data_IF_654994855495
#
_entry.id   IF_654994855495
#
_cell.length_a   1.000
_cell.length_b   1.000
_cell.length_c   1.000
_cell.angle_alpha   90.00
_cell.angle_beta   90.00
_cell.angle_gamma   90.00
#
_symmetry.space_group_name_H-M   'P 1'
#
loop_
_entity.id
_entity.type
_entity.pdbx_description
1 polymer ?
#
# COMPACT_ATOMS: atom_id res chain seq x y z
N UNK A 1 12.32 -23.58 7.96
CA UNK A 1 13.60 -22.06 8.49
C UNK A 1 12.13 -20.96 8.31
N UNK A 2 12.42 -20.37 8.98
CA UNK A 2 11.34 -18.98 9.04
C UNK A 2 11.94 -17.87 7.95
N UNK A 3 11.33 -17.45 7.12
CA UNK A 3 11.43 -16.20 6.07
C UNK A 3 12.23 -15.16 6.53
N UNK A 4 13.40 -15.28 6.22
CA UNK A 4 14.15 -13.84 7.14
C UNK A 4 13.43 -12.42 6.92
N UNK A 5 12.11 -12.60 5.69
CA UNK A 5 11.32 -11.46 5.51
C UNK A 5 10.19 -11.34 6.90
N UNK A 6 10.51 -12.09 7.74
CA UNK A 6 9.87 -12.31 8.99
C UNK A 6 9.78 -12.51 10.18
N UNK A 7 11.05 -10.97 10.52
CA UNK A 7 11.77 -11.35 11.41
C UNK A 7 11.69 -9.96 11.76
N UNK A 8 11.19 -9.29 11.60
CA UNK A 8 10.84 -8.03 12.21
C UNK A 8 9.97 -7.48 12.96
N UNK A 9 10.10 -6.69 14.26
CA UNK A 9 8.97 -5.94 15.27
C UNK A 9 9.42 -5.33 15.68
N UNK A 10 8.20 -3.96 15.30
CA UNK A 10 8.16 -2.62 16.09
C UNK A 10 7.67 -2.50 17.44
N UNK A 11 8.34 -2.70 18.94
CA UNK A 11 8.50 -1.95 19.54
C UNK A 11 7.61 -0.73 20.10
N UNK A 12 6.15 -1.21 20.20
CA UNK A 12 5.58 -0.07 20.86
C UNK A 12 4.97 0.19 22.03
N UNK A 13 4.45 1.60 22.35
CA UNK A 13 3.97 1.59 24.00
C UNK A 13 2.71 0.69 24.71
N UNK A 14 2.46 0.02 23.87
CA UNK A 14 1.20 -1.43 24.01
C UNK A 14 1.92 -2.21 23.14
N UNK A 15 2.77 -2.81 23.66
CA UNK A 15 2.97 -4.54 23.09
C UNK A 15 3.91 -3.87 22.04
N UNK A 16 4.10 -4.99 20.80
CA UNK A 16 4.81 -5.43 19.78
C UNK A 16 4.64 -5.51 18.47
N UNK A 17 4.38 -4.66 17.38
CA UNK A 17 4.03 -5.00 16.03
C UNK A 17 4.70 -6.10 14.80
N UNK A 18 4.10 -6.81 14.47
CA UNK A 18 4.23 -7.91 14.53
C UNK A 18 4.52 -8.00 12.64
N UNK A 19 5.62 -8.50 11.82
CA UNK A 19 5.44 -8.50 10.09
C UNK A 19 3.67 -8.95 10.19
N UNK A 20 3.32 -8.79 8.67
CA UNK A 20 1.70 -9.49 8.51
C UNK A 20 1.98 -11.18 8.26
N UNK A 21 2.13 -11.59 9.11
CA UNK A 21 1.88 -13.24 9.06
C UNK A 21 0.17 -13.34 8.25
N UNK A 22 0.51 -14.45 7.34
CA UNK A 22 -0.55 -14.87 7.10
C UNK A 22 -1.50 -15.64 7.92
N UNK A 23 -1.32 -15.83 9.36
CA UNK A 23 -2.39 -16.42 10.34
C UNK A 23 -2.67 -15.32 11.53
N UNK A 24 -2.65 -13.62 10.78
CA UNK A 24 -3.24 -12.64 11.93
C UNK A 24 -3.74 -12.11 10.83
N UNK A 25 -5.11 -12.23 10.34
CA UNK A 25 -6.08 -11.52 9.51
C UNK A 25 -6.62 -10.35 10.22
N UNK A 26 -6.22 -8.76 9.72
CA UNK A 26 -7.06 -7.80 10.31
C UNK A 26 -8.76 -8.14 10.43
N UNK A 27 -9.39 -8.50 9.34
CA UNK A 27 -10.99 -9.39 9.66
C UNK A 27 -10.85 -9.98 11.11
N UNK A 28 -9.88 -10.38 11.54
CA UNK A 28 -10.56 -10.75 13.23
C UNK A 28 -10.53 -9.64 14.02
N UNK A 29 -10.31 -8.45 13.44
CA UNK A 29 -10.75 -7.40 14.61
C UNK A 29 -11.55 -6.47 14.37
N UNK A 30 -11.81 -5.66 15.00
CA UNK A 30 -12.80 -4.50 15.31
C UNK A 30 -11.92 -3.38 14.73
N UNK A 31 -11.88 -3.05 13.36
CA UNK A 31 -11.17 -2.07 12.58
C UNK A 31 -12.47 -1.55 11.85
N UNK A 32 -12.31 0.19 12.44
CA UNK A 32 -13.40 0.86 11.93
C UNK A 32 -13.39 0.90 10.40
N UNK A 33 -14.39 1.02 10.03
CA UNK A 33 -14.50 1.50 8.29
C UNK A 33 -13.51 2.64 7.83
N UNK A 34 -13.05 3.14 6.75
CA UNK A 34 -12.20 3.88 6.65
C UNK A 34 -10.61 3.66 6.96
N UNK A 35 -10.44 3.14 8.24
CA UNK A 35 -9.26 2.63 8.45
C UNK A 35 -8.12 1.63 7.78
N UNK A 36 -7.06 2.11 7.32
CA UNK A 36 -6.06 1.17 6.59
C UNK A 36 -5.28 0.17 7.90
N UNK A 37 -5.73 -0.97 7.68
CA UNK A 37 -4.71 -1.92 8.35
C UNK A 37 -3.56 -1.93 8.33
N UNK A 38 -2.68 -1.92 9.38
CA UNK A 38 -1.09 -1.70 9.47
C UNK A 38 -0.63 -2.97 9.51
N UNK A 39 -0.42 -2.98 11.06
CA UNK A 39 0.38 -4.36 11.57
C UNK A 39 -0.56 -5.02 12.81
N UNK A 40 -0.21 -6.43 12.93
CA UNK A 40 -0.57 -7.07 14.37
C UNK A 40 0.01 -6.69 14.98
N UNK A 41 -0.25 -6.54 16.82
CA UNK A 41 0.56 -6.17 17.92
C UNK A 41 0.39 -7.30 18.75
N UNK A 42 1.27 -7.21 19.32
CA UNK A 42 0.95 -8.45 20.88
C UNK A 42 1.39 -7.22 21.69
N UNK A 43 0.72 -7.71 22.91
CA UNK A 43 0.53 -6.81 24.07
C UNK A 43 0.16 -7.69 25.13
N UNK A 44 1.12 -8.18 26.18
CA UNK A 44 0.92 -8.98 27.04
C UNK A 44 -0.19 -10.28 26.84
N UNK A 45 0.29 -10.57 25.45
CA UNK A 45 -0.60 -12.05 25.43
C UNK A 45 -1.79 -11.67 24.69
N UNK A 46 -2.06 -10.08 24.46
CA UNK A 46 -3.21 -9.90 24.27
C UNK A 46 -2.88 -9.89 22.28
N UNK A 47 -3.55 -9.97 21.39
CA UNK A 47 -3.59 -9.23 20.20
C UNK A 47 -4.49 -8.32 19.92
N UNK A 48 -3.82 -7.37 19.61
CA UNK A 48 -4.17 -5.94 18.52
C UNK A 48 -3.60 -6.13 17.10
N UNK A 49 -4.70 -4.73 16.39
CA UNK A 49 -4.18 -4.64 14.74
C UNK A 49 -4.01 -3.22 15.04
N UNK A 50 -2.90 -2.49 14.67
CA UNK A 50 -2.50 -1.64 14.32
C UNK A 50 -3.38 -1.05 12.87
N UNK A 51 -4.04 0.19 13.29
CA UNK A 51 -4.69 0.96 12.25
C UNK A 51 -4.37 2.38 11.63
N UNK A 52 -4.59 3.21 10.83
CA UNK A 52 -4.61 4.27 10.36
C UNK A 52 -5.88 4.86 9.85
N UNK A 53 -5.86 6.06 10.41
CA UNK A 53 -6.86 6.90 9.15
C UNK A 53 -6.20 7.81 8.74
N UNK A 54 -6.60 7.87 7.64
CA UNK A 54 -5.72 9.48 6.58
C UNK A 54 -6.45 10.13 6.33
N UNK A 55 -8.04 10.57 7.18
CA UNK A 55 -8.54 11.27 6.48
C UNK A 55 -8.71 12.61 7.60
N UNK A 56 -8.02 13.38 7.00
CA UNK A 56 -6.95 14.86 7.59
C UNK A 56 -5.66 14.49 7.95
N UNK A 57 -5.61 14.73 9.40
CA UNK A 57 -4.20 14.47 9.84
C UNK A 57 -3.97 13.03 10.13
N UNK A 58 -2.71 12.30 9.92
CA UNK A 58 -2.89 10.86 10.06
C UNK A 58 -2.82 10.62 11.63
N UNK A 59 -3.60 9.67 12.05
CA UNK A 59 -4.54 9.39 13.16
C UNK A 59 -3.95 7.70 13.40
N UNK A 60 -3.61 7.24 14.85
CA UNK A 60 -3.09 5.63 15.19
C UNK A 60 -3.92 4.93 16.03
N UNK A 61 -4.39 3.95 15.75
CA UNK A 61 -5.74 3.31 16.68
C UNK A 61 -4.67 1.84 16.74
N UNK A 62 -5.02 1.44 17.91
CA UNK A 62 -4.83 -0.10 17.63
C UNK A 62 -6.44 -0.76 18.30
N UNK A 63 -6.65 -2.05 17.23
CA UNK A 63 -8.00 -2.53 17.19
C UNK A 63 -8.10 -3.23 17.94
N UNK A 64 -8.59 -4.08 18.93
CA UNK A 64 -8.76 -5.52 19.95
C UNK A 64 -9.50 -6.16 18.60
N UNK A 65 -9.30 -7.43 18.94
CA UNK A 65 -10.34 -8.64 18.40
C UNK A 65 -11.83 -8.24 18.69
N UNK A 66 -12.44 -7.27 19.74
CA UNK A 66 -13.67 -7.06 19.82
C UNK A 66 -13.49 -5.85 20.98
N UNK A 67 -14.35 -4.31 21.30
CA UNK A 67 -14.50 -3.46 21.56
C UNK A 67 -13.95 -2.06 21.00
N UNK A 68 -13.79 -1.03 21.61
CA UNK A 68 -13.83 0.29 20.77
C UNK A 68 -12.16 0.02 20.56
N UNK A 69 -11.50 0.78 19.49
CA UNK A 69 -10.48 1.13 19.41
C UNK A 69 -9.55 1.87 20.21
N UNK A 70 -8.08 2.08 20.67
CA UNK A 70 -7.32 2.94 21.37
C UNK A 70 -6.49 3.75 20.75
N UNK A 71 -6.77 5.25 20.74
CA UNK A 71 -6.33 6.08 20.28
C UNK A 71 -4.35 6.27 20.65
N UNK A 72 -4.02 6.43 19.97
CA UNK A 72 -2.07 6.24 19.94
C UNK A 72 -1.86 7.94 19.81
N UNK A 73 -0.81 8.54 20.42
CA UNK A 73 -0.38 9.66 20.19
C UNK A 73 0.76 9.50 18.62
N UNK A 74 0.57 10.31 17.86
CA UNK A 74 1.25 9.95 16.47
C UNK A 74 2.58 10.38 16.59
N UNK A 75 3.18 11.43 17.10
CA UNK A 75 4.26 11.30 16.70
C UNK A 75 5.12 10.45 17.68
N UNK A 76 4.88 9.93 18.28
CA UNK A 76 5.28 8.84 19.22
C UNK A 76 5.36 7.46 18.36
N UNK A 77 4.00 7.35 17.74
CA UNK A 77 3.77 6.02 16.67
C UNK A 77 4.49 5.97 15.28
N UNK A 78 4.78 7.42 14.78
CA UNK A 78 5.79 7.32 13.43
C UNK A 78 7.30 7.07 13.96
N UNK A 79 7.70 7.83 14.88
CA UNK A 79 9.03 7.64 15.76
C UNK A 79 9.00 5.93 15.87
N UNK A 80 8.46 5.52 16.83
CA UNK A 80 8.24 3.98 16.98
C UNK A 80 8.05 2.73 15.79
N UNK A 81 7.61 3.58 14.31
CA UNK A 81 7.52 3.02 13.10
C UNK A 81 9.03 2.78 12.27
N UNK A 82 9.24 4.32 12.42
CA UNK A 82 10.52 4.57 11.75
C UNK A 82 11.67 3.98 12.38
N UNK A 83 11.80 3.50 14.02
CA UNK A 83 12.99 3.11 14.66
C UNK A 83 12.85 1.77 14.51
N UNK A 84 11.63 0.75 14.18
CA UNK A 84 11.83 -0.63 13.57
C UNK A 84 12.28 -1.24 11.96
N UNK A 85 11.76 -0.03 11.49
CA UNK A 85 13.12 -0.16 10.52
C UNK A 85 14.43 -0.75 10.02
N UNK A 86 14.62 -0.45 10.86
CA UNK A 86 16.34 -0.53 11.53
C UNK A 86 16.82 -1.58 12.27
N UNK A 87 15.35 -2.18 13.05
CA UNK A 87 15.41 -3.07 14.23
C UNK A 87 15.85 -4.67 13.48
N UNK A 88 16.45 -5.55 14.19
CA UNK A 88 16.72 -6.67 13.73
C UNK A 88 16.72 -7.16 12.19
N UNK A 89 17.88 -5.67 11.59
CA UNK A 89 18.86 -5.58 9.88
C UNK A 89 19.03 -6.81 10.29
N UNK A 90 18.98 -7.93 9.52
CA UNK A 90 20.04 -9.00 8.34
C UNK A 90 21.65 -8.20 8.52
N UNK A 91 22.79 -9.20 9.26
CA UNK A 91 24.37 -8.93 8.41
C UNK A 91 24.42 -7.78 7.94
N UNK A 92 23.52 -7.87 6.80
CA UNK A 92 23.86 -7.71 5.07
C UNK A 92 22.77 -7.54 4.51
N UNK A 93 22.16 -6.03 4.09
CA UNK A 93 21.29 -5.69 3.78
C UNK A 93 21.16 -5.09 2.24
N UNK A 94 20.14 -5.20 1.28
CA UNK A 94 20.56 -4.12 0.13
C UNK A 94 19.27 -3.40 -0.60
N UNK A 95 19.50 -2.73 -1.07
CA UNK A 95 18.32 -1.83 -1.32
C UNK A 95 17.13 -2.73 -1.44
N UNK A 96 17.12 -3.21 -2.56
CA UNK A 96 15.71 -3.70 -2.85
C UNK A 96 14.80 -4.45 -1.34
N UNK A 97 15.97 -5.63 -0.58
CA UNK A 97 15.35 -5.94 0.71
C UNK A 97 14.83 -4.57 1.96
N UNK A 98 15.73 -3.64 1.68
CA UNK A 98 15.73 -1.92 2.74
C UNK A 98 13.70 -1.27 1.92
N UNK A 99 14.08 -1.25 0.55
CA UNK A 99 13.38 -0.54 -0.32
C UNK A 99 11.75 -1.44 -0.05
N UNK A 100 11.91 -2.94 0.12
CA UNK A 100 11.01 -3.45 0.72
C UNK A 100 10.09 -3.58 2.17
N UNK A 101 11.15 -3.04 2.89
CA UNK A 101 10.78 -2.29 4.43
C UNK A 101 10.19 -0.79 4.37
N UNK A 102 10.31 -0.14 3.95
CA UNK A 102 9.90 1.05 3.24
C UNK A 102 8.86 0.86 3.06
N UNK A 103 8.34 0.50 2.15
CA UNK A 103 7.20 0.09 1.32
C UNK A 103 6.12 -0.59 2.14
N UNK A 104 6.48 -0.81 3.48
CA UNK A 104 5.54 -1.61 4.33
C UNK A 104 5.20 -0.29 5.28
N UNK A 105 5.34 0.27 5.24
CA UNK A 105 4.85 1.94 6.27
C UNK A 105 3.97 2.22 4.97
N UNK A 106 3.06 3.33 6.12
CA UNK A 106 1.97 4.50 5.38
C UNK A 106 2.94 5.23 4.06
N UNK A 107 2.18 5.58 3.24
CA UNK A 107 2.90 6.07 2.05
C UNK A 107 3.79 7.43 2.72
N UNK A 108 2.94 8.09 3.22
CA UNK A 108 3.52 9.81 3.62
C UNK A 108 4.71 9.26 4.69
N UNK A 109 5.15 8.15 5.27
CA UNK A 109 6.28 7.92 5.28
C UNK A 109 7.57 7.43 4.92
N UNK A 110 6.91 7.28 3.34
CA UNK A 110 8.18 6.89 2.38
C UNK A 110 9.79 7.59 2.52
N UNK A 111 9.37 8.81 2.55
CA UNK A 111 10.44 9.92 2.62
C UNK A 111 11.21 10.04 4.01
N UNK A 112 10.67 10.22 4.80
CA UNK A 112 10.80 9.99 6.37
C UNK A 112 11.63 9.33 6.63
N UNK A 113 11.38 8.37 5.83
CA UNK A 113 12.04 6.95 5.93
C UNK A 113 13.75 6.41 5.95
N UNK A 114 12.81 6.61 4.32
CA UNK A 114 14.69 6.90 3.75
C UNK A 114 15.47 8.29 3.81
N UNK A 115 15.05 9.32 4.16
CA UNK A 115 16.00 10.31 5.13
C UNK A 115 16.35 10.30 6.47
N UNK A 116 15.50 9.21 7.35
CA UNK A 116 16.19 8.74 8.30
C UNK A 116 17.21 8.17 8.58
N UNK A 117 17.79 7.63 7.52
CA UNK A 117 19.41 6.68 6.84
C UNK A 117 20.32 7.80 7.13
N UNK A 118 20.24 9.35 6.53
CA UNK A 118 21.49 9.94 5.97
C UNK A 118 22.00 10.21 7.36
N UNK A 119 21.00 10.19 8.91
CA UNK A 119 21.49 10.69 9.69
C UNK A 119 22.33 9.25 10.64
N UNK A 120 21.99 7.95 10.09
CA UNK A 120 22.47 6.90 10.91
C UNK A 120 23.57 6.13 10.62
N UNK A 121 24.33 6.14 11.74
CA UNK A 121 25.49 5.07 10.93
C UNK A 121 24.68 3.31 11.17
N UNK A 122 24.69 2.48 10.45
CA UNK A 122 23.71 1.37 9.58
C UNK A 122 25.20 0.04 9.92
N UNK A 123 25.74 -0.06 10.20
CA UNK A 123 27.03 -1.11 10.04
C UNK A 123 26.87 -2.17 9.22
N UNK A 124 25.26 -2.46 9.06
CA UNK A 124 25.18 -3.23 7.91
C UNK A 124 24.35 -3.43 6.86
N UNK A 125 24.55 -2.34 5.98
CA UNK A 125 24.66 -1.80 4.70
C UNK A 125 25.52 -2.35 4.11
N UNK A 126 25.54 -3.27 2.87
CA UNK A 126 26.85 -3.18 2.02
C UNK A 126 27.20 -2.00 1.10
N UNK A 127 26.53 -1.18 0.95
CA UNK A 127 26.75 -0.09 0.08
C UNK A 127 27.06 1.50 0.94
N UNK A 128 27.63 2.19 0.89
CA UNK A 128 27.71 3.30 1.12
C UNK A 128 26.15 3.77 1.59
N UNK A 129 26.22 4.46 2.79
CA UNK A 129 25.36 4.98 3.22
C UNK A 129 24.02 5.77 2.32
N UNK A 130 24.80 7.30 1.61
CA UNK A 130 24.82 7.38 0.23
C UNK A 130 24.57 6.81 -0.87
N UNK A 131 24.95 5.82 -1.41
CA UNK A 131 24.57 5.00 -2.55
C UNK A 131 22.86 4.48 -2.01
N UNK A 132 23.27 3.29 -1.04
CA UNK A 132 21.66 3.28 -0.51
C UNK A 132 20.53 4.20 -0.47
N UNK A 133 20.65 5.52 0.42
CA UNK A 133 19.38 6.31 0.15
C UNK A 133 19.59 7.05 -1.60
N UNK A 134 20.31 7.17 -2.38
CA UNK A 134 20.30 7.32 -3.22
C UNK A 134 19.34 6.31 -4.39
N UNK A 135 19.84 5.17 -3.99
CA UNK A 135 19.28 3.95 -4.78
C UNK A 135 17.44 3.59 -4.39
N UNK A 136 17.39 3.94 -2.91
CA UNK A 136 15.86 3.97 -2.65
C UNK A 136 15.30 5.17 -3.03
N UNK A 137 15.83 6.34 -3.16
CA UNK A 137 14.75 7.41 -3.70
C UNK A 137 14.26 7.40 -5.14
N UNK A 138 15.85 6.77 -5.86
CA UNK A 138 15.30 6.50 -7.18
C UNK A 138 14.43 5.29 -7.35
N UNK A 139 14.27 4.43 -6.49
CA UNK A 139 13.22 3.12 -6.35
C UNK A 139 12.11 4.02 -5.68
N UNK A 140 12.00 4.57 -5.02
CA UNK A 140 10.70 5.00 -4.06
C UNK A 140 9.94 6.24 -5.75
N UNK A 141 10.50 6.94 -6.71
CA UNK A 141 9.80 7.74 -7.75
C UNK A 141 10.26 6.37 -8.78
N UNK A 142 10.20 5.30 -8.94
CA UNK A 142 9.90 4.83 -10.18
C UNK A 142 9.29 3.17 -10.03
N UNK A 143 9.03 2.76 -8.28
CA UNK A 143 8.16 1.69 -8.16
C UNK A 143 7.66 2.00 -6.64
N UNK A 144 7.50 2.87 -6.20
CA UNK A 144 7.32 3.56 -4.58
C UNK A 144 5.43 3.50 -5.13
N UNK A 145 4.85 4.07 -3.69
CA UNK A 145 3.66 3.87 -3.83
C UNK A 145 2.86 4.63 -4.55
N UNK A 146 2.73 5.51 -5.03
CA UNK A 146 2.01 6.57 -5.76
C UNK A 146 2.29 5.78 -7.12
N UNK A 147 3.51 5.06 -7.90
CA UNK A 147 3.46 4.65 -9.10
C UNK A 147 2.79 3.09 -8.73
N UNK A 148 2.62 2.64 -7.65
CA UNK A 148 1.75 1.18 -7.87
C UNK A 148 0.38 1.60 -7.77
N UNK A 149 0.21 2.49 -6.92
CA UNK A 149 -0.90 3.22 -6.82
C UNK A 149 -1.53 3.62 -8.83
N UNK A 150 -0.58 4.46 -9.57
CA UNK A 150 -1.38 4.69 -10.59
C UNK A 150 -1.40 3.46 -11.58
N UNK A 151 -0.45 2.92 -11.61
CA UNK A 151 -0.85 1.73 -12.15
C UNK A 151 -2.60 0.76 -11.65
N UNK A 152 -1.91 0.15 -10.92
CA UNK A 152 -3.59 -0.09 -10.27
C UNK A 152 -4.79 0.99 -10.61
N UNK A 153 -4.73 2.06 -10.58
CA UNK A 153 -6.03 2.88 -11.32
C UNK A 153 -5.92 2.91 -12.56
N UNK A 154 -4.93 2.91 -13.45
CA UNK A 154 -4.83 2.60 -14.98
C UNK A 154 -5.23 1.15 -15.61
N UNK A 155 -4.83 0.30 -14.60
CA UNK A 155 -5.45 -1.51 -15.00
C UNK A 155 -6.81 -1.26 -14.66
N UNK A 156 -7.64 -0.57 -13.08
CA UNK A 156 -8.75 -0.86 -12.71
C UNK A 156 -9.72 0.02 -14.26
N UNK A 157 -9.01 1.47 -14.28
CA UNK A 157 -9.81 1.96 -15.50
C UNK A 157 -9.74 1.19 -17.12
N UNK A 158 -8.65 1.12 -17.28
CA UNK A 158 -8.35 0.24 -18.41
C UNK A 158 -9.73 -1.38 -18.79
N UNK A 159 -9.93 -1.48 -17.68
CA UNK A 159 -10.28 -2.69 -17.29
C UNK A 159 -11.93 -2.52 -17.51
N UNK A 160 -12.31 -1.80 -16.69
CA UNK A 160 -13.89 -1.05 -16.78
C UNK A 160 -14.08 -0.44 -18.77
N UNK A 161 -12.75 0.67 -18.95
CA UNK A 161 -13.81 0.71 -20.27
C UNK A 161 -13.69 0.19 -21.35
N UNK A 162 -12.73 -1.66 -21.30
CA UNK A 162 -13.03 -2.34 -22.40
C UNK A 162 -14.52 -2.70 -22.16
N UNK A 163 -14.89 -2.87 -21.12
CA UNK A 163 -15.81 -3.55 -20.73
C UNK A 163 -17.53 -3.55 -21.47
N UNK A 164 -17.92 -4.92 -21.88
CA UNK A 164 -19.86 -3.96 -21.87
C UNK A 164 -20.21 -3.23 -20.89
N UNK A 165 -21.20 -2.10 -21.10
CA UNK A 165 -22.03 -1.24 -20.21
C UNK A 165 -22.44 -1.93 -19.23
N UNK A 166 -23.13 -3.43 -19.34
CA UNK A 166 -23.79 -4.08 -18.11
C UNK A 166 -22.63 -4.77 -17.40
N UNK A 167 -21.60 -4.76 -17.66
CA UNK A 167 -20.55 -6.05 -16.80
C UNK A 167 -19.68 -4.60 -16.00
N UNK A 168 -19.52 -3.14 -16.55
CA UNK A 168 -18.89 -2.07 -15.54
C UNK A 168 -19.70 -2.25 -13.92
N UNK A 169 -21.04 -2.52 -13.82
CA UNK A 169 -21.06 -2.06 -12.57
C UNK A 169 -20.59 -3.40 -11.66
N UNK A 170 -20.59 -4.58 -12.11
CA UNK A 170 -20.10 -5.83 -11.24
C UNK A 170 -18.80 -5.77 -10.95
N UNK A 171 -17.68 -5.22 -12.66
CA UNK A 171 -16.20 -4.67 -12.02
C UNK A 171 -15.77 -3.89 -11.05
N UNK A 172 -16.58 -2.62 -11.02
CA UNK A 172 -16.39 -1.56 -10.07
C UNK A 172 -16.16 -2.42 -8.45
N UNK A 173 -17.68 -3.01 -8.32
CA UNK A 173 -18.07 -4.11 -6.79
C UNK A 173 -16.75 -5.03 -6.81
N UNK A 174 -15.99 -5.60 -8.11
CA UNK A 174 -15.61 -6.38 -7.45
C UNK A 174 -13.49 -5.81 -6.95
N UNK A 175 -13.32 -4.48 -7.68
CA UNK A 175 -12.47 -3.66 -7.28
C UNK A 175 -12.57 -3.27 -6.28
N UNK A 176 -13.48 -2.90 -5.53
CA UNK A 176 -13.83 -2.64 -4.00
C UNK A 176 -13.42 -3.91 -3.27
N UNK A 177 -13.09 -5.18 -3.70
CA UNK A 177 -12.71 -6.41 -2.67
C UNK A 177 -11.08 -6.03 -2.55
N UNK A 178 -10.52 -5.86 -3.52
CA UNK A 178 -8.91 -5.27 -4.04
C UNK A 178 -8.23 -4.19 -3.63
N UNK A 179 -9.10 -2.97 -3.69
CA UNK A 179 -8.63 -1.90 -3.35
C UNK A 179 -9.47 -0.77 -2.61
N UNK A 180 -8.92 0.52 -2.04
CA UNK A 180 -9.63 1.22 -1.42
C UNK A 180 -10.11 2.06 -2.53
N UNK A 181 -11.47 2.23 -1.79
CA UNK A 181 -12.40 3.65 -2.18
C UNK A 181 -12.09 4.40 -3.03
N UNK A 182 -10.72 5.31 -2.58
CA UNK A 182 -10.38 6.43 -2.58
C UNK A 182 -9.70 6.07 -3.99
N UNK A 183 -8.96 5.02 -4.22
CA UNK A 183 -8.35 4.77 -5.92
C UNK A 183 -9.22 4.16 -6.44
N UNK A 184 -10.54 3.77 -6.28
CA UNK A 184 -12.06 3.07 -7.34
C UNK A 184 -12.72 4.66 -7.46
N UNK A 185 -12.63 5.67 -7.12
CA UNK A 185 -13.15 7.05 -6.89
C UNK A 185 -12.02 7.95 -8.20
N UNK A 186 -10.57 7.91 -7.88
CA UNK A 186 -9.90 8.28 -8.99
C UNK A 186 -9.80 7.82 -10.53
N UNK A 187 -10.19 6.07 -10.42
CA UNK A 187 -10.43 5.30 -11.48
C UNK A 187 -11.41 5.61 -12.45
N UNK A 188 -12.12 6.20 -11.46
CA UNK A 188 -13.84 6.22 -12.16
C UNK A 188 -13.80 6.89 -13.37
N UNK A 189 -13.04 7.95 -13.30
CA UNK A 189 -13.46 9.74 -13.99
C UNK A 189 -12.02 9.39 -15.24
N UNK A 190 -10.80 8.30 -14.84
CA UNK A 190 -10.01 7.63 -16.36
C UNK A 190 -10.81 6.60 -17.24
N UNK A 191 -11.24 5.98 -16.11
CA UNK A 191 -12.03 5.06 -17.19
C UNK A 191 -13.43 5.44 -18.06
N UNK A 192 -13.32 7.10 -17.42
CA UNK A 192 -14.92 7.57 -18.15
C UNK A 192 -14.55 8.08 -19.46
N UNK A 193 -13.35 8.56 -19.31
CA UNK A 193 -12.60 9.19 -20.37
C UNK A 193 -12.23 8.35 -21.47
N UNK A 194 -11.59 7.44 -21.31
CA UNK A 194 -11.47 6.29 -22.02
C UNK A 194 -12.47 5.77 -23.06
N UNK A 195 -13.74 5.58 -22.59
CA UNK A 195 -14.52 5.13 -23.16
C UNK A 195 -15.24 5.67 -24.16
N UNK A 196 -15.23 7.74 -23.26
CA UNK A 196 -16.22 8.49 -24.36
C UNK A 196 -14.63 8.58 -25.63
N UNK A 197 -13.38 8.79 -25.25
CA UNK A 197 -12.23 8.82 -26.55
C UNK A 197 -12.38 7.60 -27.64
N UNK A 198 -12.90 6.34 -27.21
CA UNK A 198 -13.39 5.10 -27.84
C UNK A 198 -14.60 5.29 -28.30
N UNK A 199 -15.24 5.70 -27.96
CA UNK A 199 -16.69 6.03 -28.77
C UNK A 199 -16.10 7.59 -29.61
N UNK A 200 -15.68 8.16 -29.63
CA UNK A 200 -15.67 9.21 -30.32
C UNK A 200 -14.67 8.91 -31.68
N UNK A 201 -13.51 7.80 -31.22
CA UNK A 201 -12.48 7.58 -32.48
C UNK A 201 -13.99 6.52 -33.14
N UNK A 202 -14.84 5.62 -32.76
CA UNK A 202 -15.90 4.77 -33.11
C UNK A 202 -17.11 5.70 -34.23
N UNK A 203 -16.97 6.73 -33.71
CA UNK A 203 -17.61 7.67 -34.30
C UNK A 203 -16.76 8.36 -36.50
N UNK A 204 -15.56 8.41 -35.45
CA UNK A 204 -15.05 9.23 -36.68
C UNK A 204 -14.17 8.41 -37.71
N UNK A 205 -14.12 7.15 -37.23
CA UNK A 205 -13.65 6.47 -37.80
C UNK A 205 -14.40 4.64 -37.88
N UNK A 206 -16.10 4.81 -38.43
CA UNK A 206 -16.89 3.70 -38.18
C UNK A 206 -15.73 2.02 -39.28
N UNK A 207 -16.07 1.04 -38.50
CA UNK A 207 -15.90 -0.26 -39.22
C UNK A 207 -16.03 -0.07 -40.78
N UNK A 208 -14.81 -0.51 -41.33
CA UNK A 208 -15.90 -0.74 -42.99
C UNK A 208 -15.74 -2.61 -42.75
N UNK A 209 -17.71 -2.48 -43.32
CA UNK A 209 -17.93 -3.54 -42.85
C UNK A 209 -17.87 -4.12 -44.54
N UNK A 210 -17.34 -4.56 -44.91
CA UNK A 210 -17.02 -5.07 -46.11
C UNK A 210 -17.77 -6.61 -45.90
N UNK A 211 -19.25 -6.97 -46.39
CA UNK A 211 -19.77 -7.32 -46.24
C UNK A 211 -19.97 -8.33 -48.27
N UNK A 212 -18.85 -8.98 -48.32
CA UNK A 212 -19.56 -9.81 -49.35
C UNK A 212 -20.02 -11.12 -49.83
N UNK A 213 -21.40 -11.01 -49.86
CA UNK A 213 -22.07 -11.62 -50.50
C UNK A 213 -22.03 -11.82 -51.72
N UNK A 214 -21.48 -13.61 -51.88
CA UNK A 214 -20.95 -14.12 -52.97
C UNK A 214 -22.51 -14.96 -53.51
N UNK A 215 -22.92 -14.36 -54.16
CA UNK A 215 -24.32 -15.25 -54.82
C UNK A 215 -24.01 -16.15 -55.53
#
# INVERSE_FOLDING_TARGET
MKNPALTWSFPFEHGTALPKDRDIHPSEFDIPHGHQSLYPVVDAGRQLYLSITLQGEPEYFLCPRSGSPVHLDRDRSEKQLLAGLLEGLPPRINSITFFSRVMALPEYLHEAAISSLEHRRIDTIHESTADLVTALLSMNSTMGAAVQRAMSISKMAREVSLAPAEERVRLWKGFRKEHSEAWIEDARPVAERMIQRAAQKLRETPPTVEYEFKF
#
